data_IF_922779580107
#
_entry.id   IF_922779580107
#
_cell.length_a   1.000
_cell.length_b   1.000
_cell.length_c   1.000
_cell.angle_alpha   90.00
_cell.angle_beta   90.00
_cell.angle_gamma   90.00
#
_symmetry.space_group_name_H-M   'P 1'
#
loop_
_entity.id
_entity.type
_entity.pdbx_description
1 polymer ?
#
# COMPACT_ATOMS: atom_id res chain seq x y z
N UNK A 1 2.14 19.23 31.23
CA UNK A 1 1.38 18.59 30.44
C UNK A 1 1.28 19.59 28.94
N UNK A 2 2.38 19.19 28.00
CA UNK A 2 1.90 20.28 27.13
C UNK A 2 1.50 19.74 25.15
N UNK A 3 0.07 19.89 25.72
CA UNK A 3 -0.89 19.70 24.37
C UNK A 3 -0.24 20.59 23.03
N UNK A 4 0.35 19.82 22.01
CA UNK A 4 1.41 20.22 21.17
C UNK A 4 0.17 21.00 19.91
N UNK A 5 0.83 22.20 19.96
CA UNK A 5 -0.14 23.32 19.03
C UNK A 5 -0.46 22.29 17.46
N UNK A 6 -1.69 22.17 17.50
CA UNK A 6 -2.01 22.31 16.06
C UNK A 6 -1.62 23.46 15.24
N UNK A 7 -0.37 23.23 14.73
CA UNK A 7 -0.16 24.32 13.34
C UNK A 7 -1.30 24.61 12.21
N UNK A 8 -1.93 25.80 12.68
CA UNK A 8 -2.68 26.05 11.60
C UNK A 8 -2.19 25.78 10.27
N UNK A 9 -2.36 25.03 9.35
CA UNK A 9 -1.29 24.48 8.01
C UNK A 9 -2.33 25.87 7.10
N UNK A 10 -1.34 26.37 6.34
CA UNK A 10 -1.32 27.71 5.00
C UNK A 10 -2.73 27.11 4.03
N UNK A 11 -3.32 27.65 3.95
CA UNK A 11 -4.94 27.18 2.59
C UNK A 11 -3.89 26.65 2.01
N UNK A 12 -2.69 27.31 1.28
CA UNK A 12 -1.63 26.91 0.01
C UNK A 12 -1.55 25.59 0.18
N UNK A 13 -0.53 25.49 1.40
CA UNK A 13 0.25 23.81 1.57
C UNK A 13 -1.21 23.11 1.82
N UNK A 14 -2.27 23.03 2.08
CA UNK A 14 -3.33 22.25 2.12
C UNK A 14 -3.53 21.95 1.02
N UNK A 15 -3.92 22.98 0.05
CA UNK A 15 -4.07 22.87 -1.41
C UNK A 15 -3.03 22.11 -2.52
N UNK A 16 -1.97 22.16 -1.60
CA UNK A 16 -0.91 21.45 -2.25
C UNK A 16 -0.40 19.91 -1.63
N UNK A 17 -0.86 19.41 -0.76
CA UNK A 17 -1.02 18.33 0.23
C UNK A 17 -2.17 17.80 -0.56
N UNK A 18 -3.37 18.12 -1.11
CA UNK A 18 -4.33 17.50 -1.54
C UNK A 18 -4.50 17.27 -3.19
N UNK A 19 -3.73 17.90 -3.83
CA UNK A 19 -3.43 17.98 -5.21
C UNK A 19 -1.78 16.94 -5.48
N UNK A 20 -1.14 16.68 -4.39
CA UNK A 20 -0.17 15.88 -4.33
C UNK A 20 -0.99 14.34 -4.30
N UNK A 21 -1.65 14.14 -3.31
CA UNK A 21 -2.96 12.92 -3.17
C UNK A 21 -3.36 12.78 -4.17
N UNK A 22 -4.13 13.00 -4.50
CA UNK A 22 -4.67 13.22 -5.77
C UNK A 22 -4.12 12.41 -7.31
N UNK A 23 -2.76 13.48 -6.92
CA UNK A 23 -1.97 12.10 -8.25
C UNK A 23 -1.43 11.02 -7.78
N UNK A 24 -1.09 10.91 -6.31
CA UNK A 24 -0.53 9.36 -5.99
C UNK A 24 -1.60 8.41 -6.13
N UNK A 25 -2.77 8.75 -5.83
CA UNK A 25 -3.98 7.58 -5.98
C UNK A 25 -4.44 7.48 -7.56
N UNK A 26 -4.55 8.71 -8.36
CA UNK A 26 -4.73 8.43 -9.54
C UNK A 26 -3.61 7.51 -10.27
N UNK A 27 -2.48 7.80 -9.86
CA UNK A 27 -1.33 7.10 -10.75
C UNK A 27 -1.43 5.33 -10.13
N UNK A 28 -1.76 5.30 -8.86
CA UNK A 28 -1.74 3.93 -7.87
C UNK A 28 -2.94 3.35 -8.58
N UNK A 29 -4.15 3.98 -9.09
CA UNK A 29 -5.79 3.33 -8.96
C UNK A 29 -4.93 2.18 -10.69
N UNK A 30 -4.45 3.87 -11.66
CA UNK A 30 -3.78 3.31 -13.03
C UNK A 30 -3.28 2.26 -13.09
N UNK A 31 -2.14 1.91 -11.90
CA UNK A 31 -1.37 0.76 -12.04
C UNK A 31 -1.87 -0.47 -11.80
N UNK A 32 -3.30 -0.83 -11.23
CA UNK A 32 -4.30 -1.81 -11.08
C UNK A 32 -4.55 -1.96 -12.07
N UNK A 33 -4.93 -1.26 -13.71
CA UNK A 33 -4.89 -1.81 -15.15
C UNK A 33 -4.10 -2.17 -15.61
N UNK A 34 -2.62 -1.92 -15.30
CA UNK A 34 -1.51 -2.47 -15.91
C UNK A 34 -0.94 -3.82 -15.04
N UNK A 35 -1.36 -3.79 -13.33
CA UNK A 35 -0.69 -4.88 -13.25
C UNK A 35 -2.15 -6.11 -13.35
N UNK A 36 -3.12 -5.75 -13.59
CA UNK A 36 -4.25 -7.18 -13.88
C UNK A 36 -3.73 -7.78 -16.12
N UNK A 37 -3.21 -6.72 -16.59
CA UNK A 37 -2.73 -7.15 -17.74
C UNK A 37 -1.69 -7.87 -17.60
N UNK A 38 -0.77 -7.45 -16.91
CA UNK A 38 0.48 -8.24 -17.01
C UNK A 38 0.43 -9.30 -16.11
N UNK A 39 -0.39 -9.79 -15.22
CA UNK A 39 -0.56 -11.27 -14.50
C UNK A 39 -1.58 -11.78 -15.34
N UNK A 40 -2.13 -11.65 -16.37
CA UNK A 40 -2.14 -12.47 -17.15
C UNK A 40 -1.69 -13.32 -17.90
N UNK A 41 -0.20 -12.56 -18.01
CA UNK A 41 0.88 -13.26 -19.02
C UNK A 41 2.42 -13.24 -18.46
N UNK A 42 2.29 -13.04 -17.23
CA UNK A 42 3.50 -13.11 -16.37
C UNK A 42 3.17 -13.67 -14.91
N UNK A 43 4.28 -14.22 -14.47
CA UNK A 43 3.70 -14.07 -12.80
C UNK A 43 4.02 -12.54 -12.33
N UNK A 44 2.72 -12.99 -11.03
CA UNK A 44 2.93 -11.48 -10.39
C UNK A 44 3.82 -11.24 -9.18
N UNK A 45 5.00 -12.19 -9.12
CA UNK A 45 5.89 -12.55 -7.88
C UNK A 45 7.08 -11.83 -9.10
N UNK A 46 7.08 -12.07 -10.35
CA UNK A 46 8.22 -11.44 -11.27
C UNK A 46 8.06 -10.04 -11.43
N UNK A 47 6.71 -9.80 -11.41
CA UNK A 47 5.85 -8.42 -11.95
C UNK A 47 6.59 -7.40 -10.46
N UNK A 48 6.23 -7.74 -9.56
CA UNK A 48 6.82 -7.11 -7.85
C UNK A 48 8.24 -6.87 -7.87
N UNK A 49 8.83 -7.89 -8.48
CA UNK A 49 10.64 -7.86 -8.40
C UNK A 49 11.26 -7.42 -9.17
N UNK A 50 10.45 -6.95 -10.47
CA UNK A 50 10.89 -6.15 -11.32
C UNK A 50 10.87 -4.44 -10.91
N UNK A 51 9.10 -4.39 -10.38
CA UNK A 51 8.78 -2.90 -9.80
C UNK A 51 9.55 -2.38 -8.75
N UNK A 52 9.95 -3.14 -7.70
CA UNK A 52 10.78 -3.21 -6.07
C UNK A 52 11.95 -2.65 -6.87
N UNK A 53 12.56 -3.41 -7.22
CA UNK A 53 14.23 -3.61 -7.95
C UNK A 53 14.41 -2.47 -8.99
N UNK A 54 13.64 -1.89 -9.70
CA UNK A 54 13.58 -0.22 -10.26
C UNK A 54 13.71 0.85 -9.75
N UNK A 55 12.66 0.52 -8.70
CA UNK A 55 11.56 1.30 -7.40
C UNK A 55 13.45 2.26 -6.80
N UNK A 56 13.84 0.81 -6.09
CA UNK A 56 15.16 0.88 -5.19
C UNK A 56 16.30 1.17 -5.84
N UNK A 57 16.17 1.14 -6.88
CA UNK A 57 17.76 1.55 -7.96
C UNK A 57 17.45 2.89 -7.91
N UNK A 58 16.58 3.31 -8.37
CA UNK A 58 16.06 4.87 -8.72
C UNK A 58 16.30 5.59 -7.43
N UNK A 59 15.89 5.00 -6.17
CA UNK A 59 15.81 5.52 -4.90
C UNK A 59 17.13 5.86 -4.20
N UNK A 60 17.88 4.57 -4.67
CA UNK A 60 19.75 4.08 -4.30
C UNK A 60 20.34 5.29 -5.39
N UNK A 61 20.25 5.80 -6.08
CA UNK A 61 20.77 6.64 -7.29
C UNK A 61 20.52 8.12 -6.61
N UNK A 62 19.38 8.28 -5.96
CA UNK A 62 18.77 9.48 -5.97
C UNK A 62 19.39 10.07 -4.58
N UNK A 63 19.20 9.33 -3.75
CA UNK A 63 20.20 9.40 -2.21
C UNK A 63 21.53 9.39 -2.35
N UNK A 64 21.94 8.52 -2.83
CA UNK A 64 24.04 8.41 -3.65
C UNK A 64 24.04 9.79 -4.02
N UNK A 65 23.18 10.25 -4.83
CA UNK A 65 23.00 11.70 -5.09
C UNK A 65 23.65 12.65 -4.56
N UNK A 66 22.74 12.66 -3.34
CA UNK A 66 22.50 13.56 -2.21
C UNK A 66 21.58 14.53 -2.79
N UNK A 67 20.69 14.44 -3.81
CA UNK A 67 19.32 14.83 -4.21
C UNK A 67 18.47 14.84 -2.50
N UNK A 68 18.29 13.29 -2.09
CA UNK A 68 17.64 13.25 -1.16
C UNK A 68 18.68 13.16 0.44
N UNK A 69 18.24 13.64 1.31
CA UNK A 69 18.91 13.27 2.46
C UNK A 69 18.11 11.88 3.02
N UNK A 70 19.25 11.06 3.96
CA UNK A 70 18.94 9.35 4.48
C UNK A 70 19.40 9.77 5.59
N UNK A 71 18.99 10.28 6.93
CA UNK A 71 19.20 10.41 8.14
C UNK A 71 18.95 8.70 8.83
N UNK A 72 19.22 8.02 8.61
CA UNK A 72 18.89 6.65 9.26
C UNK A 72 20.18 6.04 9.82
N UNK A 73 21.64 6.57 9.63
CA UNK A 73 22.63 6.27 9.66
C UNK A 73 22.65 6.13 11.83
N UNK A 74 22.69 4.98 12.55
CA UNK A 74 22.47 5.08 13.89
C UNK A 74 21.27 4.79 14.48
N UNK A 75 19.94 4.30 13.64
CA UNK A 75 18.88 4.70 14.04
C UNK A 75 18.53 2.94 14.35
N UNK A 76 17.81 2.48 15.30
CA UNK A 76 16.94 1.34 15.83
C UNK A 76 16.07 0.60 14.30
N UNK A 77 16.58 -0.23 13.50
CA UNK A 77 15.82 -0.68 12.21
C UNK A 77 14.11 -1.24 12.30
N UNK A 78 14.06 -2.01 13.41
CA UNK A 78 13.27 -3.01 13.88
C UNK A 78 12.00 -2.15 13.42
N UNK A 79 11.62 -1.00 13.84
CA UNK A 79 10.09 -0.41 13.55
C UNK A 79 9.52 -0.29 11.94
N UNK A 80 11.35 0.04 11.26
CA UNK A 80 11.31 -0.13 9.53
C UNK A 80 10.73 -1.21 9.16
N UNK A 81 11.27 -2.21 9.49
CA UNK A 81 11.44 -3.75 9.43
C UNK A 81 9.56 -4.28 9.76
N UNK A 82 9.27 -3.71 10.51
CA UNK A 82 7.70 -4.22 11.12
C UNK A 82 6.57 -3.45 9.47
N UNK A 83 7.00 -2.00 9.38
CA UNK A 83 6.08 -1.44 8.41
C UNK A 83 6.07 -2.25 7.22
N UNK A 84 8.00 -2.69 6.83
CA UNK A 84 8.43 -3.11 5.97
C UNK A 84 7.75 -4.59 5.46
N UNK A 85 7.31 -4.92 6.36
CA UNK A 85 6.95 -6.21 6.25
C UNK A 85 5.27 -6.34 5.93
N UNK A 86 4.55 -5.13 6.73
CA UNK A 86 3.28 -5.01 6.32
C UNK A 86 2.59 -4.28 5.13
N UNK A 87 3.36 -3.56 4.42
CA UNK A 87 3.32 -2.70 3.55
C UNK A 87 5.36 -2.41 3.04
N UNK A 88 5.46 -3.54 1.63
CA UNK A 88 5.32 -3.21 0.74
C UNK A 88 4.91 -5.17 1.00
N UNK A 89 5.33 -5.66 1.67
CA UNK A 89 5.53 -7.03 1.25
C UNK A 89 4.48 -8.31 1.17
N UNK A 90 3.24 -7.93 2.51
CA UNK A 90 2.28 -8.58 2.90
C UNK A 90 1.26 -7.46 1.85
N UNK A 91 0.88 -6.64 2.06
CA UNK A 91 -0.03 -5.42 1.01
C UNK A 91 0.36 -5.87 -0.36
N UNK A 92 1.08 -5.63 -1.15
CA UNK A 92 1.77 -5.77 -2.47
C UNK A 92 1.17 -7.62 -3.17
N UNK A 93 1.60 -8.73 -1.95
CA UNK A 93 1.46 -9.54 -2.64
C UNK A 93 -0.25 -10.00 -2.70
N UNK A 94 -0.70 -9.68 -1.41
CA UNK A 94 -2.25 -10.19 -1.52
C UNK A 94 -3.09 -9.09 -2.48
N UNK A 95 -3.02 -7.73 -2.83
CA UNK A 95 -2.97 -7.06 -3.87
C UNK A 95 -3.17 -7.98 -5.24
N UNK A 96 -1.62 -8.05 -5.32
CA UNK A 96 -1.20 -8.69 -7.12
C UNK A 96 -2.18 -9.53 -7.02
N UNK A 97 -2.25 -10.91 -6.30
CA UNK A 97 -3.44 -12.26 -6.22
C UNK A 97 -4.50 -12.10 -6.06
N UNK A 98 -5.09 -10.65 -5.38
CA UNK A 98 -6.35 -10.77 -5.56
C UNK A 98 -6.76 -9.96 -7.03
N UNK A 99 -5.87 -9.02 -7.46
CA UNK A 99 -6.22 -8.16 -8.68
C UNK A 99 -6.29 -9.54 -9.62
N UNK A 100 -5.35 -10.46 -9.85
CA UNK A 100 -4.82 -11.78 -10.70
C UNK A 100 -6.29 -12.25 -10.52
N UNK A 101 -7.15 -12.93 -9.93
CA UNK A 101 -8.48 -13.63 -9.72
C UNK A 101 -9.90 -12.35 -9.34
N UNK A 102 -9.84 -11.18 -9.61
CA UNK A 102 -10.98 -10.25 -9.86
C UNK A 102 -10.93 -9.04 -10.64
N UNK A 103 -11.82 -8.27 -10.85
CA UNK A 103 -11.34 -7.76 -12.26
C UNK A 103 -10.60 -6.35 -11.72
N UNK A 104 -10.13 -5.63 -12.22
CA UNK A 104 -9.45 -4.40 -11.96
C UNK A 104 -10.39 -3.40 -11.10
N UNK A 105 -11.74 -2.89 -11.48
CA UNK A 105 -12.67 -2.68 -11.19
C UNK A 105 -13.55 -2.86 -9.67
N UNK A 106 -13.77 -4.09 -10.04
CA UNK A 106 -14.18 -4.95 -8.55
C UNK A 106 -12.41 -4.18 -7.59
N UNK A 107 -11.14 -4.93 -7.70
CA UNK A 107 -10.39 -4.69 -6.74
C UNK A 107 -10.21 -3.18 -6.60
N UNK A 108 -10.35 -2.42 -7.51
CA UNK A 108 -9.85 -0.82 -7.15
C UNK A 108 -11.07 -0.08 -6.25
N UNK A 109 -12.24 -0.73 -6.05
CA UNK A 109 -13.35 -0.18 -5.61
C UNK A 109 -13.28 -1.17 -3.66
N UNK A 110 -13.03 -2.41 -4.01
CA UNK A 110 -12.39 -2.87 -2.48
C UNK A 110 -11.52 -2.16 -2.26
N UNK A 111 -10.30 -1.97 -2.62
CA UNK A 111 -9.15 -1.06 -2.04
C UNK A 111 -9.40 -0.13 -1.52
N UNK A 112 -10.67 1.05 -1.92
CA UNK A 112 -10.84 1.84 -1.91
C UNK A 112 -11.60 2.40 -0.46
N UNK A 113 -11.54 0.98 -0.14
CA UNK A 113 -12.00 0.64 2.09
C UNK A 113 -10.76 1.26 2.48
N UNK A 114 -9.89 0.93 1.91
CA UNK A 114 -8.26 1.38 2.91
C UNK A 114 -8.38 2.31 3.95
N UNK A 115 -8.74 3.64 3.64
CA UNK A 115 -8.86 4.77 4.24
C UNK A 115 -10.05 4.25 5.29
N UNK A 116 -11.02 3.78 5.27
CA UNK A 116 -11.70 3.56 6.47
C UNK A 116 -11.17 1.96 7.61
N UNK A 117 -10.58 1.07 7.00
CA UNK A 117 -9.91 -0.03 7.65
C UNK A 117 -8.53 0.78 8.47
N UNK A 118 -7.82 1.89 7.71
CA UNK A 118 -6.90 2.04 8.18
C UNK A 118 -7.37 3.50 9.92
N UNK A 119 -8.41 3.94 9.43
CA UNK A 119 -9.21 5.17 10.40
C UNK A 119 -9.76 3.91 11.16
N UNK A 120 -9.88 2.65 11.77
CA UNK A 120 -10.32 2.04 12.21
C UNK A 120 -9.30 1.26 13.43
N UNK A 121 -8.26 0.82 12.87
CA UNK A 121 -7.11 0.63 12.99
C UNK A 121 -6.60 1.19 14.03
N UNK A 122 -6.45 2.91 13.44
CA UNK A 122 -5.85 3.41 14.32
C UNK A 122 -6.50 3.72 15.91
N UNK A 123 -8.08 4.00 15.31
CA UNK A 123 -8.68 4.63 16.16
C UNK A 123 -8.76 2.87 17.84
N UNK A 124 -8.60 1.74 16.99
CA UNK A 124 -8.63 0.60 17.99
C UNK A 124 -7.13 0.40 18.63
N UNK A 125 -6.21 1.04 18.20
CA UNK A 125 -4.69 0.50 18.29
C UNK A 125 -3.88 1.58 18.82
N UNK A 126 -4.24 3.01 18.60
CA UNK A 126 -3.89 4.39 19.63
C UNK A 126 -5.18 5.13 20.12
N UNK A 127 -6.31 4.33 20.04
CA UNK A 127 -7.61 4.34 21.05
C UNK A 127 -7.86 6.19 20.63
N UNK A 128 -7.27 6.53 19.90
CA UNK A 128 -7.97 8.23 18.96
C UNK A 128 -9.47 8.01 18.64
N UNK A 129 -10.49 8.76 19.20
CA UNK A 129 -11.77 8.80 18.80
C UNK A 129 -11.62 9.56 17.15
N UNK A 130 -12.51 8.72 16.08
CA UNK A 130 -12.95 9.38 15.15
C UNK A 130 -13.88 10.37 15.23
N UNK A 131 -13.82 11.97 14.22
CA UNK A 131 -14.58 12.43 14.08
C UNK A 131 -16.10 12.22 13.48
N UNK A 132 -16.90 13.40 13.85
CA UNK A 132 -18.35 12.64 13.47
C UNK A 132 -18.46 13.11 11.71
N UNK A 133 -17.64 13.61 11.01
CA UNK A 133 -17.22 13.03 9.39
C UNK A 133 -16.67 12.15 8.80
N UNK A 134 -15.34 12.12 9.87
CA UNK A 134 -15.06 10.64 9.26
C UNK A 134 -15.43 9.83 9.65
N UNK A 135 -16.32 9.20 10.19
CA UNK A 135 -16.94 8.41 10.27
C UNK A 135 -18.18 8.38 9.25
N UNK A 136 -18.86 9.94 8.97
CA UNK A 136 -19.57 9.53 7.90
C UNK A 136 -18.97 9.49 6.54
N UNK A 137 -17.61 9.81 6.47
CA UNK A 137 -16.81 9.15 5.09
C UNK A 137 -16.57 7.83 5.17
N UNK A 138 -16.49 7.14 6.09
CA UNK A 138 -16.60 5.61 6.23
C UNK A 138 -17.92 5.08 5.54
N UNK A 139 -19.05 5.59 6.20
CA UNK A 139 -20.03 4.96 5.83
C UNK A 139 -20.52 5.05 4.42
N UNK A 140 -19.89 6.22 3.73
CA UNK A 140 -20.33 6.73 2.68
C UNK A 140 -19.38 5.55 1.72
N UNK A 141 -18.07 5.58 1.90
CA UNK A 141 -17.44 4.21 1.02
C UNK A 141 -17.82 3.19 1.26
N UNK A 142 -18.07 2.65 2.19
CA UNK A 142 -18.78 1.75 2.75
C UNK A 142 -19.71 1.29 1.41
N UNK A 143 -20.49 1.82 1.57
CA UNK A 143 -21.78 1.86 0.81
C UNK A 143 -21.45 2.14 -0.74
N UNK A 144 -20.55 2.74 -1.44
CA UNK A 144 -19.59 2.66 -2.71
C UNK A 144 -19.47 1.19 -2.66
N UNK A 145 -18.53 0.28 -1.96
CA UNK A 145 -18.28 -0.03 -2.20
C UNK A 145 -19.17 -1.78 -2.08
N UNK A 146 -20.00 -1.41 -1.58
CA UNK A 146 -21.04 -2.64 -1.73
C UNK A 146 -21.81 -2.89 -2.74
N UNK A 147 -22.29 -1.66 -3.30
CA UNK A 147 -22.90 -1.04 -4.73
C UNK A 147 -22.25 -1.66 -5.56
N UNK A 148 -20.84 -1.44 -5.69
CA UNK A 148 -20.08 -1.55 -6.81
C UNK A 148 -19.76 -3.42 -7.28
N UNK A 149 -19.90 -3.81 -5.72
CA UNK A 149 -19.49 -5.33 -5.46
C UNK A 149 -21.09 -5.96 -5.97
N UNK A 150 -22.18 -5.30 -5.76
CA UNK A 150 -23.81 -5.85 -6.29
C UNK A 150 -23.82 -5.98 -7.63
N UNK A 151 -23.45 -4.20 -8.09
CA UNK A 151 -23.54 -4.13 -9.46
C UNK A 151 -22.50 -5.24 -10.53
N UNK A 152 -21.32 -5.78 -9.80
CA UNK A 152 -20.60 -6.68 -10.28
C UNK A 152 -20.96 -8.15 -10.44
N UNK A 153 -21.42 -8.33 -9.24
CA UNK A 153 -22.29 -9.28 -9.06
C UNK A 153 -23.44 -10.28 -9.97
N UNK A 154 -24.08 -8.93 -10.86
CA UNK A 154 -24.55 -9.65 -11.84
C UNK A 154 -24.46 -10.05 -13.08
N UNK A 155 -23.32 -10.18 -13.43
CA UNK A 155 -22.52 -10.21 -14.69
C UNK A 155 -21.27 -10.68 -14.30
N UNK A 156 -19.90 -11.16 -13.30
CA UNK A 156 -18.79 -11.43 -13.05
C UNK A 156 -19.08 -12.55 -12.28
N UNK A 157 -17.73 -13.76 -12.47
CA UNK A 157 -17.15 -14.75 -12.22
C UNK A 157 -16.87 -14.32 -10.93
N UNK A 158 -17.60 -14.38 -9.52
CA UNK A 158 -17.60 -14.40 -8.41
C UNK A 158 -16.23 -15.38 -7.83
N UNK A 159 -14.96 -14.35 -7.02
CA UNK A 159 -14.30 -15.56 -6.95
C UNK A 159 -13.71 -15.07 -5.35
N UNK A 160 -14.04 -15.75 -4.61
CA UNK A 160 -14.28 -15.51 -3.41
C UNK A 160 -12.71 -15.35 -2.61
N UNK A 161 -11.79 -16.09 -3.65
CA UNK A 161 -9.94 -16.24 -2.89
C UNK A 161 -9.74 -14.69 -3.33
N UNK A 162 -10.22 -14.74 -4.45
CA UNK A 162 -9.50 -12.73 -4.72
C UNK A 162 -9.72 -11.85 -3.96
N UNK A 163 -11.13 -12.01 -3.20
CA UNK A 163 -11.59 -10.66 -2.06
C UNK A 163 -11.21 -11.20 -0.98
N UNK A 164 -10.93 -12.61 -0.81
CA UNK A 164 -10.24 -13.11 0.62
C UNK A 164 -8.51 -12.25 0.57
N UNK A 165 -7.70 -12.74 -0.56
CA UNK A 165 -6.88 -11.69 -0.95
C UNK A 165 -6.61 -10.01 -0.70
N UNK A 166 -8.15 -9.52 -1.25
CA UNK A 166 -7.65 -7.89 -1.57
C UNK A 166 -7.95 -7.90 0.16
N UNK A 167 -9.03 -8.76 0.85
CA UNK A 167 -9.18 -8.02 2.25
C UNK A 167 -7.67 -8.28 2.88
N UNK A 168 -7.40 -9.72 3.07
CA UNK A 168 -5.44 -9.14 3.17
C UNK A 168 -5.06 -8.02 3.16
N UNK A 169 -4.63 -7.51 1.47
CA UNK A 169 -4.30 -6.47 1.98
C UNK A 169 -4.61 -4.97 2.53
N UNK A 170 -6.19 -5.07 2.53
CA UNK A 170 -6.76 -3.95 2.93
C UNK A 170 -6.24 -3.72 4.36
N UNK A 171 -6.32 -5.18 5.14
CA UNK A 171 -6.01 -5.49 6.69
C UNK A 171 -4.35 -5.06 7.15
N UNK A 172 -3.91 -5.69 6.14
CA UNK A 172 -1.86 -5.27 6.13
C UNK A 172 -2.22 -3.89 5.75
N UNK A 173 -2.60 -3.01 5.03
CA UNK A 173 -2.69 -1.33 4.61
C UNK A 173 -2.65 -0.86 5.85
N UNK A 174 -3.84 -1.33 6.56
CA UNK A 174 -4.12 -0.47 7.59
C UNK A 174 -3.79 -0.53 8.93
N UNK A 175 -2.90 -1.96 9.11
CA UNK A 175 -1.94 -1.74 10.36
C UNK A 175 -0.77 -1.26 9.64
N UNK A 176 -0.56 -1.20 8.96
CA UNK A 176 1.08 -0.25 8.22
C UNK A 176 0.82 1.15 8.52
N UNK A 177 -0.23 1.74 8.56
CA UNK A 177 -0.57 3.18 8.61
C UNK A 177 -0.49 2.99 10.03
N UNK A 178 -0.97 2.67 10.99
CA UNK A 178 -0.61 2.65 12.47
C UNK A 178 0.72 2.87 12.88
N UNK A 179 1.40 1.93 12.55
CA UNK A 179 2.71 0.96 12.71
C UNK A 179 3.40 2.51 11.82
N UNK A 180 3.51 3.29 10.81
CA UNK A 180 3.85 4.15 10.59
C UNK A 180 3.76 5.31 11.50
N UNK A 181 2.42 5.24 12.19
CA UNK A 181 2.35 6.53 12.83
C UNK A 181 2.79 6.31 14.21
N UNK A 182 3.42 5.09 14.61
CA UNK A 182 4.37 4.88 15.86
C UNK A 182 5.40 4.89 15.47
N UNK A 183 5.86 5.14 14.39
CA UNK A 183 7.23 5.57 13.67
C UNK A 183 7.12 7.08 13.54
N UNK A 184 7.13 7.80 14.62
CA UNK A 184 6.63 9.17 14.00
C UNK A 184 8.33 9.72 14.11
N UNK A 185 9.38 8.75 15.06
CA UNK A 185 10.99 9.41 14.64
C UNK A 185 11.89 8.68 13.43
N UNK A 186 10.77 8.78 12.59
CA UNK A 186 11.61 8.54 11.14
C UNK A 186 10.78 9.15 10.28
N UNK A 187 11.76 10.06 9.04
CA UNK A 187 11.01 10.85 8.26
C UNK A 187 10.45 9.93 7.17
N UNK A 188 9.45 10.28 6.43
CA UNK A 188 9.00 10.05 5.17
C UNK A 188 9.89 8.79 4.32
N UNK A 189 10.54 9.69 4.00
CA UNK A 189 11.78 9.26 3.03
C UNK A 189 12.75 7.60 3.47
N UNK A 190 12.94 7.75 5.08
CA UNK A 190 13.56 6.88 5.53
C UNK A 190 12.90 5.72 5.78
N UNK A 191 11.55 5.76 5.71
CA UNK A 191 10.27 4.66 6.01
C UNK A 191 10.58 4.30 4.12
N UNK A 192 10.24 5.02 3.39
CA UNK A 192 9.74 4.85 2.07
C UNK A 192 11.48 4.10 1.59
N UNK A 193 12.99 4.24 1.33
CA UNK A 193 13.76 3.91 1.22
C UNK A 193 13.81 2.55 1.93
N UNK A 194 13.48 2.17 3.54
CA UNK A 194 13.61 0.62 3.75
C UNK A 194 12.10 -0.16 3.25
N UNK A 195 11.37 0.49 2.95
CA UNK A 195 10.11 -0.40 2.20
C UNK A 195 10.47 -0.44 0.47
N UNK A 196 11.30 0.05 0.33
CA UNK A 196 11.56 -0.40 -0.76
C UNK A 196 12.92 -1.14 -1.17
N UNK A 197 13.77 -1.01 -0.36
CA UNK A 197 14.97 -2.01 -0.34
C UNK A 197 14.59 -3.59 0.60
N UNK A 198 13.47 -3.59 1.01
CA UNK A 198 12.78 -4.67 1.70
C UNK A 198 11.98 -5.59 0.72
N UNK A 199 10.85 -4.59 -0.28
CA UNK A 199 10.01 -5.08 -0.86
C UNK A 199 11.45 -5.65 -1.89
N UNK A 200 12.39 -4.97 -2.63
CA UNK A 200 13.18 -5.37 -3.58
C UNK A 200 13.39 -6.92 -3.05
N UNK A 201 14.63 -7.33 -2.02
CA UNK A 201 15.02 -7.91 -1.40
C UNK A 201 14.12 -9.33 -1.54
N UNK A 202 12.93 -9.06 -1.37
CA UNK A 202 12.06 -10.13 -0.98
C UNK A 202 11.12 -10.49 -1.81
N UNK A 203 11.31 -9.27 -3.26
CA UNK A 203 10.07 -10.07 -4.00
C UNK A 203 11.11 -10.40 -5.57
N UNK A 204 12.39 -9.84 -5.41
CA UNK A 204 13.62 -10.51 -6.20
C UNK A 204 14.03 -11.77 -5.50
N UNK A 205 14.24 -12.42 -4.93
CA UNK A 205 14.16 -13.53 -3.89
C UNK A 205 13.09 -14.65 -4.15
N UNK A 206 11.52 -14.55 -3.73
CA UNK A 206 10.54 -15.18 -4.12
C UNK A 206 10.44 -14.82 -5.76
N UNK A 207 11.18 -14.21 -6.67
CA UNK A 207 11.10 -14.33 -8.24
C UNK A 207 11.71 -15.52 -8.62
N UNK A 208 13.21 -15.29 -8.35
CA UNK A 208 14.09 -16.07 -8.34
C UNK A 208 14.18 -17.56 -8.03
N UNK A 209 13.17 -17.97 -7.03
CA UNK A 209 12.97 -18.76 -6.10
C UNK A 209 11.94 -19.69 -7.38
N UNK A 210 11.06 -18.84 -7.67
CA UNK A 210 9.57 -19.32 -8.72
C UNK A 210 10.79 -19.62 -10.06
N UNK A 211 11.13 -18.79 -10.21
CA UNK A 211 12.52 -19.20 -11.81
C UNK A 211 12.85 -20.53 -11.66
N UNK A 212 13.73 -21.22 -10.51
CA UNK A 212 14.27 -22.15 -10.34
C UNK A 212 13.08 -23.40 -10.38
N UNK A 213 12.18 -22.92 -9.67
CA UNK A 213 11.13 -24.19 -9.30
C UNK A 213 10.89 -24.42 -10.72
N UNK A 214 10.39 -23.51 -11.35
CA UNK A 214 9.89 -23.75 -12.96
C UNK A 214 11.01 -24.36 -13.73
N UNK A 215 11.97 -23.74 -13.99
CA UNK A 215 13.19 -24.32 -14.91
C UNK A 215 13.32 -25.48 -14.04
N UNK A 216 13.39 -26.45 -13.01
CA UNK A 216 13.59 -27.53 -12.56
C UNK A 216 12.82 -28.66 -13.05
N UNK A 217 11.47 -28.41 -12.96
CA UNK A 217 10.48 -29.04 -13.74
C UNK A 217 10.49 -29.16 -15.08
N UNK A 218 11.18 -28.77 -15.81
CA UNK A 218 11.52 -28.60 -17.73
C UNK A 218 12.36 -29.72 -17.74
#
# INVERSE_FOLDING_TARGET
MTTPSHSRLNRKDLWTGCLCALSCESIFGLSYIFTKSATANASGLSLLGWRFLIAFLCMTLLTGSKVIPLPIRGKNLRPLLRVAFLSPVIYFTCETLGIRQTTASESGVFLACIPVASLLASTLILKEKPSKAQTAGILITLGGVLMTVFAAGASSRFSATGYLFLLGAVLSYALYCVFVEKAGDYTGIEITYCMLAAGALVFCTLALLEAVIHCNLA
#
